data_IF_974036567216
#
_entry.id   IF_974036567216
#
_cell.length_a   1.000
_cell.length_b   1.000
_cell.length_c   1.000
_cell.angle_alpha   90.00
_cell.angle_beta   90.00
_cell.angle_gamma   90.00
#
_symmetry.space_group_name_H-M   'P 1'
#
loop_
_entity.id
_entity.type
_entity.pdbx_description
1 polymer ?
#
# COMPACT_ATOMS: atom_id res chain seq x y z
N UNK A 1 13.50 -14.31 -5.94
CA UNK A 1 12.25 -13.02 -5.31
C UNK A 1 11.80 -12.49 -5.83
N UNK A 2 9.97 -12.20 -5.79
CA UNK A 2 8.85 -11.73 -6.79
C UNK A 2 9.10 -10.37 -6.35
N UNK A 3 9.01 -9.33 -7.41
CA UNK A 3 9.23 -7.50 -6.66
C UNK A 3 7.60 -7.28 -6.62
N UNK A 4 7.74 -6.61 -5.10
CA UNK A 4 6.57 -6.50 -4.78
C UNK A 4 6.46 -5.02 -5.66
N UNK A 5 5.19 -5.12 -6.48
CA UNK A 5 5.18 -3.94 -7.09
C UNK A 5 3.24 -3.51 -7.00
N UNK A 6 3.44 -2.33 -5.79
CA UNK A 6 1.99 -0.99 -5.59
C UNK A 6 1.40 -0.97 -6.65
N UNK A 7 -0.35 -0.95 -7.22
CA UNK A 7 -1.25 -0.31 -8.20
C UNK A 7 -1.03 0.71 -8.40
N UNK A 8 -0.61 1.44 -7.56
CA UNK A 8 -0.70 3.06 -7.60
C UNK A 8 0.05 3.67 -6.19
N UNK A 9 0.47 4.58 -6.99
CA UNK A 9 1.46 5.50 -5.67
C UNK A 9 1.30 6.83 -6.37
N UNK A 10 0.36 7.55 -5.20
CA UNK A 10 0.17 9.05 -5.42
C UNK A 10 1.49 10.65 -4.26
N UNK A 11 1.53 10.46 -5.26
CA UNK A 11 2.10 12.17 -4.34
C UNK A 11 1.66 13.16 -4.28
N UNK A 12 1.80 14.14 -3.68
CA UNK A 12 0.90 15.36 -3.16
C UNK A 12 1.49 16.18 -2.13
N UNK A 13 2.42 17.23 -2.19
CA UNK A 13 2.76 18.10 -1.03
C UNK A 13 3.76 17.42 -0.16
N UNK A 14 4.69 16.72 -0.55
CA UNK A 14 5.86 16.17 0.09
C UNK A 14 5.61 14.39 0.69
N UNK A 15 3.78 14.44 0.83
CA UNK A 15 3.37 13.32 1.09
C UNK A 15 2.99 11.96 -0.27
N UNK A 16 3.19 10.52 -0.16
CA UNK A 16 3.43 9.36 -0.45
C UNK A 16 2.08 8.77 -0.23
N UNK A 17 1.06 8.48 -1.20
CA UNK A 17 0.09 7.05 -0.76
C UNK A 17 0.23 5.79 -1.54
N UNK A 18 0.53 4.69 -1.21
CA UNK A 18 0.71 3.45 -1.50
C UNK A 18 -0.97 2.99 -1.41
N UNK A 19 -1.49 2.69 -2.88
CA UNK A 19 -2.72 1.92 -3.22
C UNK A 19 -2.41 0.31 -3.47
N UNK A 20 -2.85 -0.34 -3.12
CA UNK A 20 -3.30 -1.76 -3.60
C UNK A 20 -4.57 -2.03 -3.59
N UNK A 21 -5.65 -2.15 -4.50
CA UNK A 21 -6.82 -2.43 -4.28
C UNK A 21 -6.93 -3.43 -4.77
N UNK A 22 -8.02 -4.31 -3.96
CA UNK A 22 -8.03 -5.97 -3.81
C UNK A 22 -9.99 -6.09 -3.95
N UNK A 23 -10.23 -7.13 -4.77
CA UNK A 23 -11.90 -7.61 -4.64
C UNK A 23 -11.81 -8.53 -3.45
N UNK A 24 -12.61 -8.52 -2.75
CA UNK A 24 -13.10 -9.65 -1.90
C UNK A 24 -13.81 -10.54 -1.66
N UNK A 25 -14.28 -11.17 -2.57
CA UNK A 25 -15.55 -12.45 -2.80
C UNK A 25 -15.21 -13.61 -1.69
N UNK A 26 -16.82 -13.54 -1.13
CA UNK A 26 -16.80 -14.76 -0.41
C UNK A 26 -15.71 -15.24 1.03
N UNK A 27 -15.18 -13.92 1.67
CA UNK A 27 -14.31 -14.54 2.88
C UNK A 27 -14.51 -14.31 3.74
N UNK A 28 -14.13 -15.51 4.89
CA UNK A 28 -14.13 -15.34 6.24
C UNK A 28 -13.08 -14.40 6.91
N UNK A 29 -12.42 -14.02 5.88
CA UNK A 29 -11.08 -12.96 7.05
C UNK A 29 -11.44 -11.64 6.97
N UNK A 30 -12.99 -11.40 5.58
CA UNK A 30 -13.66 -9.56 6.01
C UNK A 30 -12.58 -8.80 5.55
N UNK A 31 -13.27 -7.84 5.39
CA UNK A 31 -12.38 -6.90 4.66
C UNK A 31 -11.12 -6.11 5.45
N UNK A 32 -11.40 -5.83 6.52
CA UNK A 32 -10.54 -5.17 7.86
C UNK A 32 -8.75 -6.10 7.43
N UNK A 33 -9.00 -7.69 7.37
CA UNK A 33 -7.73 -8.18 7.60
C UNK A 33 -7.45 -8.17 6.50
N UNK A 34 -8.25 -7.97 5.25
CA UNK A 34 -7.69 -8.10 3.55
C UNK A 34 -6.66 -6.54 3.64
N UNK A 35 -7.75 -5.58 4.14
CA UNK A 35 -6.43 -4.27 3.95
C UNK A 35 -5.34 -4.20 5.00
N UNK A 36 -5.13 -4.81 5.94
CA UNK A 36 -4.21 -4.95 7.29
C UNK A 36 -3.09 -6.17 6.39
N UNK A 37 -2.88 -6.72 5.45
CA UNK A 37 -2.31 -7.47 4.55
C UNK A 37 -1.84 -6.87 3.78
N UNK A 38 -2.24 -5.81 3.06
CA UNK A 38 -1.49 -5.10 1.89
C UNK A 38 -1.09 -3.51 2.60
N UNK A 39 -1.16 -3.35 3.82
CA UNK A 39 -0.58 -2.73 4.84
C UNK A 39 1.01 -3.39 5.09
N UNK A 40 1.01 -4.47 5.87
CA UNK A 40 1.97 -5.53 5.78
C UNK A 40 2.69 -5.93 5.38
N UNK A 41 2.68 -5.76 3.99
CA UNK A 41 2.84 -6.33 2.38
C UNK A 41 3.77 -5.33 1.92
N UNK A 42 3.47 -4.01 1.66
CA UNK A 42 4.64 -3.08 1.75
C UNK A 42 5.17 -1.99 2.25
N UNK A 43 4.71 -1.87 3.59
CA UNK A 43 5.36 -1.22 4.80
C UNK A 43 6.79 -1.14 4.34
N UNK A 44 7.83 -2.54 4.18
CA UNK A 44 8.92 -2.11 4.31
C UNK A 44 9.75 -1.57 2.66
N UNK A 45 8.63 -0.88 1.60
CA UNK A 45 8.98 0.03 0.54
C UNK A 45 9.19 1.30 1.06
N UNK A 46 8.90 1.89 2.31
CA UNK A 46 8.47 2.83 2.92
C UNK A 46 10.37 3.84 2.71
N UNK A 47 11.39 3.48 3.48
CA UNK A 47 12.15 4.07 2.96
C UNK A 47 12.76 4.09 1.56
N UNK A 48 12.60 3.19 0.51
CA UNK A 48 12.84 3.53 -0.87
C UNK A 48 11.82 4.29 -1.34
N UNK A 49 10.56 4.54 -1.31
CA UNK A 49 9.89 5.78 -2.19
C UNK A 49 9.71 6.79 -1.09
N UNK A 50 9.92 7.25 0.22
CA UNK A 50 10.46 7.95 0.27
C UNK A 50 12.00 8.96 -0.21
N UNK A 51 12.84 7.66 0.00
CA UNK A 51 14.23 8.35 -1.16
C UNK A 51 13.77 8.29 -2.62
N UNK A 52 13.00 7.79 -3.20
CA UNK A 52 12.71 7.71 -4.57
C UNK A 52 12.25 9.53 -5.09
N UNK A 53 10.86 9.12 -4.31
CA UNK A 53 9.82 10.51 -4.58
C UNK A 53 10.35 11.59 -3.92
N UNK A 54 11.39 12.05 -2.56
CA UNK A 54 11.80 13.21 -2.22
C UNK A 54 10.53 13.67 -1.10
N UNK A 55 9.57 12.84 -0.45
CA UNK A 55 9.02 12.70 0.29
C UNK A 55 9.24 12.60 1.87
N UNK A 56 8.39 13.32 2.34
CA UNK A 56 8.56 13.44 4.46
C UNK A 56 8.07 12.24 4.67
N UNK A 57 6.67 11.68 4.12
CA UNK A 57 5.83 11.56 4.67
C UNK A 57 5.24 10.00 3.38
N UNK A 58 5.00 8.74 3.80
CA UNK A 58 4.32 7.61 3.25
C UNK A 58 3.71 6.88 3.75
N UNK A 59 2.35 7.00 3.29
CA UNK A 59 0.99 6.20 3.88
C UNK A 59 0.78 4.78 2.88
N UNK A 60 0.63 3.43 3.74
CA UNK A 60 0.26 2.52 2.65
C UNK A 60 -1.14 1.44 3.40
N UNK A 61 -2.14 2.28 2.11
CA UNK A 61 -3.72 1.78 2.51
C UNK A 61 -4.04 0.34 1.59
N UNK A 62 -4.28 -0.63 2.55
CA UNK A 62 -4.93 -1.19 1.82
C UNK A 62 -6.79 -0.84 1.37
N UNK A 63 -6.86 -0.98 0.00
CA UNK A 63 -8.42 -0.90 -0.69
C UNK A 63 -9.22 -2.32 -0.91
N UNK A 64 -9.43 -2.80 -0.19
CA UNK A 64 -10.43 -3.63 -0.31
C UNK A 64 -11.78 -3.52 -0.50
N UNK A 65 -12.43 -3.81 -1.51
CA UNK A 65 -13.92 -3.66 -1.85
C UNK A 65 -14.69 -5.05 -2.07
#
# INVERSE_FOLDING_TARGET
MKTQIPDLILVKNKTTVLIDPTIVMETKLGIRKANEEKVNKYQHLIPNIQNLYKVDKVEVKGLAI
#
